data_IF_510991875990
#
_entry.id   IF_510991875990
#
_cell.length_a   1.000
_cell.length_b   1.000
_cell.length_c   1.000
_cell.angle_alpha   90.00
_cell.angle_beta   90.00
_cell.angle_gamma   90.00
#
_symmetry.space_group_name_H-M   'P 1'
#
loop_
_entity.id
_entity.type
_entity.pdbx_description
1 polymer ?
#
# COMPACT_ATOMS: atom_id res chain seq x y z
N UNK A 1 12.21 60.17 -60.73
CA UNK A 1 10.82 60.40 -60.06
C UNK A 1 10.64 59.01 -59.77
N UNK A 2 10.84 58.92 -58.23
CA UNK A 2 10.36 57.67 -57.30
C UNK A 2 9.59 58.07 -56.86
N UNK A 3 8.11 57.37 -57.07
CA UNK A 3 7.11 57.46 -56.56
C UNK A 3 6.55 57.59 -54.59
N UNK A 4 6.16 57.63 -53.91
CA UNK A 4 6.36 57.34 -52.67
C UNK A 4 4.84 55.87 -52.73
N UNK A 5 6.25 55.06 -51.89
CA UNK A 5 5.30 53.85 -51.27
C UNK A 5 3.80 54.28 -50.63
N UNK A 6 2.97 53.67 -50.81
CA UNK A 6 1.12 54.00 -50.08
C UNK A 6 1.22 53.22 -48.83
N UNK A 7 0.95 54.51 -47.98
CA UNK A 7 1.17 54.31 -46.22
C UNK A 7 -0.25 53.40 -46.03
N UNK A 8 -1.35 52.79 -46.69
CA UNK A 8 -2.22 52.03 -46.62
C UNK A 8 -1.69 50.37 -46.42
N UNK A 9 -0.42 50.31 -46.73
CA UNK A 9 -0.36 48.60 -46.49
C UNK A 9 -0.31 48.28 -45.06
N UNK A 10 0.59 49.21 -44.62
CA UNK A 10 1.42 49.39 -43.05
C UNK A 10 -0.05 49.16 -41.97
N UNK A 11 -1.00 50.06 -42.48
CA UNK A 11 -2.67 50.00 -41.92
C UNK A 11 -2.96 48.74 -41.30
N UNK A 12 -3.43 48.13 -43.01
CA UNK A 12 -4.03 47.09 -42.64
C UNK A 12 -3.09 46.11 -42.09
N UNK A 13 -1.72 45.78 -42.07
CA UNK A 13 -1.17 44.56 -41.60
C UNK A 13 -1.14 44.91 -39.99
N UNK A 14 -1.05 46.23 -39.50
CA UNK A 14 -1.00 46.58 -37.88
C UNK A 14 -2.50 45.82 -37.77
N UNK A 15 -3.75 46.34 -38.28
CA UNK A 15 -4.89 45.99 -37.65
C UNK A 15 -4.97 44.77 -38.06
N UNK A 16 -4.72 43.62 -39.46
CA UNK A 16 -4.88 42.38 -38.71
C UNK A 16 -3.88 41.32 -37.81
N UNK A 17 -2.76 42.11 -37.16
CA UNK A 17 -2.17 41.71 -36.17
C UNK A 17 -2.94 41.48 -34.81
N UNK A 18 -3.33 43.51 -34.43
CA UNK A 18 -3.72 43.46 -33.16
C UNK A 18 -4.96 42.58 -33.10
N UNK A 19 -5.71 42.21 -34.28
CA UNK A 19 -6.85 41.51 -34.24
C UNK A 19 -6.98 40.06 -34.02
N UNK A 20 -5.70 39.15 -34.55
CA UNK A 20 -5.25 38.40 -34.34
C UNK A 20 -4.48 37.87 -32.83
N UNK A 21 -4.17 38.96 -32.23
CA UNK A 21 -3.29 39.18 -30.89
C UNK A 21 -4.66 39.61 -30.10
N UNK A 22 -5.30 39.97 -30.40
CA UNK A 22 -6.70 40.05 -29.48
C UNK A 22 -7.44 38.94 -29.30
N UNK A 23 -8.11 37.99 -30.51
CA UNK A 23 -8.57 36.68 -30.78
C UNK A 23 -7.70 35.81 -30.12
N UNK A 24 -6.35 35.90 -29.89
CA UNK A 24 -5.25 34.77 -29.05
C UNK A 24 -5.46 34.67 -28.04
N UNK A 25 -5.50 36.76 -27.66
CA UNK A 25 -5.79 36.75 -26.24
C UNK A 25 -7.39 36.05 -25.20
N UNK A 26 -8.08 36.41 -25.95
CA UNK A 26 -9.68 36.06 -25.79
C UNK A 26 -9.81 33.96 -25.79
N UNK A 27 -8.98 33.62 -26.80
CA UNK A 27 -8.87 32.45 -26.75
C UNK A 27 -7.72 31.67 -25.36
N UNK A 28 -6.84 32.61 -25.18
CA UNK A 28 -6.09 32.16 -24.15
C UNK A 28 -6.25 32.35 -22.34
N UNK A 29 -7.53 33.73 -22.75
CA UNK A 29 -8.11 33.55 -21.17
C UNK A 29 -9.48 32.63 -21.14
N UNK A 30 -9.91 31.99 -21.72
CA UNK A 30 -10.70 30.76 -21.94
C UNK A 30 -10.02 29.62 -21.21
N UNK A 31 -9.54 29.59 -21.99
CA UNK A 31 -8.23 27.84 -21.02
C UNK A 31 -7.72 27.88 -20.07
N UNK A 32 -7.80 29.50 -19.02
CA UNK A 32 -7.24 29.20 -17.90
C UNK A 32 -8.52 29.57 -16.85
N UNK A 33 -9.58 29.14 -17.20
CA UNK A 33 -10.05 28.37 -15.82
C UNK A 33 -10.88 27.09 -16.60
N UNK A 34 -10.10 26.35 -16.64
CA UNK A 34 -11.38 25.31 -16.01
C UNK A 34 -11.41 24.98 -14.88
N UNK A 35 -12.63 25.37 -14.24
CA UNK A 35 -12.83 25.19 -12.80
C UNK A 35 -12.48 23.80 -12.16
N UNK A 36 -11.71 23.58 -11.44
CA UNK A 36 -11.31 21.78 -10.61
C UNK A 36 -12.57 21.67 -10.50
N UNK A 37 -12.79 20.17 -11.13
CA UNK A 37 -14.31 19.34 -10.77
C UNK A 37 -14.58 20.02 -9.58
N UNK A 38 -15.60 19.85 -8.66
CA UNK A 38 -16.21 20.08 -7.51
C UNK A 38 -15.79 19.04 -6.56
N UNK A 39 -15.28 19.09 -5.36
CA UNK A 39 -15.44 18.02 -4.63
C UNK A 39 -16.84 17.59 -4.02
N UNK A 40 -17.45 16.00 -4.31
CA UNK A 40 -18.93 15.77 -4.35
C UNK A 40 -18.43 14.93 -2.89
N UNK A 41 -19.41 15.32 -1.77
CA UNK A 41 -19.38 14.86 -0.28
C UNK A 41 -20.75 13.88 -0.09
N UNK A 42 -20.61 12.57 0.25
CA UNK A 42 -21.49 11.68 -0.24
C UNK A 42 -21.56 11.03 1.26
N UNK A 43 -22.71 11.21 2.31
CA UNK A 43 -22.68 10.93 3.32
C UNK A 43 -24.39 9.71 3.27
N UNK A 44 -24.06 8.28 3.64
CA UNK A 44 -25.12 7.43 3.69
C UNK A 44 -25.45 7.25 2.40
N UNK A 45 -24.83 7.00 1.26
CA UNK A 45 -25.35 6.99 -0.28
C UNK A 45 -25.66 7.99 -0.33
N UNK A 46 -26.01 9.08 0.46
CA UNK A 46 -26.96 10.18 -0.25
C UNK A 46 -25.94 11.35 -0.77
N UNK A 47 -25.57 11.88 -1.67
CA UNK A 47 -25.20 13.22 -1.95
C UNK A 47 -25.53 14.65 -1.14
N UNK A 48 -24.44 15.01 -0.42
CA UNK A 48 -24.47 16.56 0.58
C UNK A 48 -24.44 17.65 0.00
N UNK A 49 -25.60 18.49 -0.03
CA UNK A 49 -25.28 19.46 -0.39
C UNK A 49 -25.09 20.60 0.51
N UNK A 50 -24.00 21.51 0.15
CA UNK A 50 -23.71 22.51 1.06
C UNK A 50 -23.52 23.62 0.66
N UNK A 51 -23.64 24.83 1.54
CA UNK A 51 -23.06 26.10 1.00
C UNK A 51 -21.67 26.60 0.69
N UNK A 52 -21.16 25.75 1.97
CA UNK A 52 -19.54 25.80 1.33
C UNK A 52 -18.82 24.81 0.76
N UNK A 53 -18.18 24.89 -0.32
CA UNK A 53 -17.18 24.04 -1.12
C UNK A 53 -16.06 23.53 -0.45
N UNK A 54 -15.82 22.13 -0.46
CA UNK A 54 -14.62 21.06 0.02
C UNK A 54 -13.96 21.28 -0.93
N UNK A 55 -12.21 21.20 0.11
CA UNK A 55 -10.95 22.04 -0.96
C UNK A 55 -9.89 21.34 -0.95
N UNK A 56 -8.75 20.74 -1.41
CA UNK A 56 -7.52 20.86 -1.17
C UNK A 56 -6.58 22.15 -0.66
N UNK A 57 -6.50 21.56 0.44
CA UNK A 57 -5.36 22.74 1.03
C UNK A 57 -4.55 21.74 1.25
N UNK A 58 -3.25 22.27 1.15
CA UNK A 58 -1.74 21.78 1.08
C UNK A 58 -1.84 20.01 0.61
N UNK A 59 -2.65 19.65 -0.09
CA UNK A 59 -2.24 18.42 -0.57
C UNK A 59 -3.65 17.66 -0.01
N UNK A 60 -4.29 17.81 1.19
CA UNK A 60 -5.24 17.59 2.11
C UNK A 60 -6.73 18.06 1.86
N UNK A 61 -7.39 17.12 1.53
CA UNK A 61 -9.02 17.03 1.27
C UNK A 61 -9.63 17.59 2.75
N UNK A 62 -9.94 19.09 2.35
CA UNK A 62 -10.76 19.42 3.83
C UNK A 62 -12.28 19.82 3.33
N UNK A 63 -13.42 19.29 3.88
CA UNK A 63 -14.28 19.32 3.71
C UNK A 63 -15.15 20.30 5.08
N UNK A 64 -16.01 20.90 5.06
CA UNK A 64 -16.53 21.48 6.11
C UNK A 64 -17.34 21.26 6.72
N UNK A 65 -16.90 21.14 8.16
CA UNK A 65 -16.80 20.54 9.03
C UNK A 65 -18.79 20.38 9.90
N UNK A 66 -19.01 21.20 10.04
CA UNK A 66 -20.95 21.72 10.43
C UNK A 66 -21.41 20.38 9.90
N UNK A 67 -21.34 21.16 8.26
CA UNK A 67 -22.41 20.57 7.23
C UNK A 67 -22.31 19.01 7.29
N UNK A 68 -21.00 18.22 7.52
CA UNK A 68 -21.35 16.77 7.36
C UNK A 68 -21.81 16.52 8.57
N UNK A 69 -21.23 16.71 9.91
CA UNK A 69 -21.46 16.33 11.13
C UNK A 69 -23.06 16.77 11.67
N UNK A 70 -23.65 17.74 11.42
CA UNK A 70 -24.90 17.75 11.55
C UNK A 70 -25.67 16.95 10.50
N UNK A 71 -25.52 16.72 9.60
CA UNK A 71 -26.09 15.33 8.39
C UNK A 71 -26.00 14.15 9.42
N UNK A 72 -24.72 14.19 10.17
CA UNK A 72 -24.19 12.67 10.50
C UNK A 72 -25.24 13.16 12.19
N UNK A 73 -26.53 13.60 12.64
CA UNK A 73 -26.48 14.03 13.71
C UNK A 73 -26.13 14.49 15.11
N UNK A 74 -25.04 15.16 15.02
CA UNK A 74 -24.05 15.51 15.49
C UNK A 74 -24.47 17.17 16.47
N UNK A 75 -24.05 17.75 17.47
CA UNK A 75 -24.36 19.14 17.79
C UNK A 75 -23.00 19.82 17.30
N UNK A 76 -23.34 20.52 16.84
CA UNK A 76 -21.93 21.63 16.20
C UNK A 76 -21.91 23.03 17.04
N UNK A 77 -21.00 23.48 18.12
CA UNK A 77 -21.00 24.68 18.72
C UNK A 77 -20.01 25.15 18.12
N UNK A 78 -19.62 26.64 17.71
CA UNK A 78 -18.46 27.56 17.54
C UNK A 78 -18.68 28.38 18.57
N UNK A 79 -17.07 28.22 19.05
CA UNK A 79 -16.73 29.42 20.02
C UNK A 79 -15.35 30.42 19.58
N UNK A 80 -16.05 31.42 19.16
CA UNK A 80 -15.83 32.44 18.41
C UNK A 80 -14.33 32.89 19.28
N UNK A 81 -14.43 33.08 20.67
CA UNK A 81 -12.87 33.68 21.54
C UNK A 81 -11.64 32.66 21.32
N UNK A 82 -12.02 31.48 21.40
CA UNK A 82 -11.40 30.10 21.47
C UNK A 82 -10.97 30.11 19.83
N UNK A 83 -11.83 30.14 18.88
CA UNK A 83 -11.67 29.76 17.73
C UNK A 83 -11.66 28.46 17.26
N UNK A 84 -12.94 28.23 18.05
CA UNK A 84 -12.83 26.66 18.45
C UNK A 84 -14.34 25.68 17.87
N UNK A 85 -14.25 24.90 17.17
CA UNK A 85 -15.54 24.11 17.06
C UNK A 85 -15.19 22.88 17.92
N UNK A 86 -16.76 22.39 18.75
CA UNK A 86 -16.98 21.12 19.51
C UNK A 86 -18.38 20.53 19.23
N UNK A 87 -18.19 19.40 18.69
CA UNK A 87 -19.15 18.54 18.57
C UNK A 87 -19.53 17.02 19.34
N UNK A 88 -20.66 17.02 19.30
CA UNK A 88 -21.10 16.33 20.48
C UNK A 88 -22.39 15.51 20.04
N UNK A 89 -22.06 13.88 20.26
CA UNK A 89 -22.79 12.94 19.55
C UNK A 89 -22.95 11.51 20.64
N UNK A 90 -23.87 11.30 20.96
CA UNK A 90 -24.01 10.77 22.24
C UNK A 90 -22.74 10.52 23.10
N UNK A 91 -22.20 10.05 23.62
CA UNK A 91 -20.88 10.08 24.41
C UNK A 91 -19.41 10.60 23.92
N UNK A 92 -19.51 10.95 22.46
CA UNK A 92 -18.80 11.31 21.74
C UNK A 92 -18.49 12.87 21.72
N UNK A 93 -17.20 13.12 22.27
CA UNK A 93 -17.37 15.22 23.01
C UNK A 93 -16.03 14.98 21.78
N UNK A 94 -15.90 16.06 20.57
CA UNK A 94 -14.58 16.43 19.42
C UNK A 94 -14.36 17.91 20.15
N UNK A 95 -12.85 18.51 20.23
CA UNK A 95 -12.93 20.29 20.13
C UNK A 95 -11.62 20.08 19.22
N UNK A 96 -11.53 21.19 18.27
CA UNK A 96 -10.82 21.63 17.28
C UNK A 96 -10.13 22.98 17.64
N UNK A 97 -9.56 23.55 17.63
CA UNK A 97 -8.60 24.50 17.21
C UNK A 97 -8.35 25.12 15.89
N UNK A 98 -8.65 26.29 15.34
CA UNK A 98 -8.23 26.70 14.01
C UNK A 98 -7.04 27.01 14.22
N UNK A 99 -6.38 26.97 13.15
CA UNK A 99 -4.86 26.86 13.01
C UNK A 99 -4.07 25.71 13.84
N UNK A 100 -4.40 25.02 14.86
CA UNK A 100 -3.75 23.97 15.59
C UNK A 100 -3.83 22.68 14.91
N UNK A 101 -2.43 21.92 14.96
CA UNK A 101 -2.56 20.38 14.14
C UNK A 101 -3.13 19.62 15.78
N UNK A 102 -3.08 19.56 16.43
CA UNK A 102 -4.07 19.11 17.83
C UNK A 102 -5.71 19.49 18.03
N UNK A 103 -6.46 18.11 17.96
CA UNK A 103 -7.42 18.13 18.69
C UNK A 103 -8.29 17.56 19.92
N UNK A 104 -9.25 17.45 20.68
CA UNK A 104 -9.53 16.94 21.50
C UNK A 104 -10.52 15.44 21.54
N UNK A 105 -10.34 14.68 21.68
CA UNK A 105 -11.55 13.53 21.46
C UNK A 105 -11.85 12.69 23.06
N UNK A 106 -12.85 12.84 23.65
CA UNK A 106 -13.14 12.40 24.89
C UNK A 106 -12.59 12.70 26.02
N UNK A 107 -11.42 13.94 25.94
CA UNK A 107 -10.72 14.76 26.49
C UNK A 107 -9.25 14.08 26.63
N UNK A 108 -9.12 13.37 25.43
CA UNK A 108 -7.55 12.63 24.93
C UNK A 108 -7.30 13.41 23.92
N UNK A 109 -5.81 14.08 23.63
CA UNK A 109 -5.43 14.61 23.05
C UNK A 109 -5.51 13.68 21.68
N UNK A 110 -5.88 14.30 20.70
CA UNK A 110 -5.35 13.36 18.71
C UNK A 110 -4.58 14.74 17.74
N UNK A 111 -3.68 13.97 17.25
CA UNK A 111 -3.25 14.63 16.18
C UNK A 111 -3.74 14.57 15.17
N UNK A 112 -3.15 15.75 14.25
CA UNK A 112 -4.43 16.16 12.69
C UNK A 112 -3.27 15.86 11.99
N UNK A 113 -3.37 15.81 10.98
CA UNK A 113 -2.67 15.78 9.64
C UNK A 113 -2.80 17.11 8.95
N UNK A 114 -3.84 17.96 8.98
CA UNK A 114 -3.44 19.15 9.07
C UNK A 114 -4.46 20.13 9.78
N UNK A 115 -4.04 21.18 10.08
CA UNK A 115 -4.76 22.27 11.22
C UNK A 115 -6.00 22.28 10.23
N UNK A 116 -7.32 22.73 11.16
CA UNK A 116 -8.10 23.20 10.67
C UNK A 116 -8.54 24.74 10.43
N UNK A 117 -8.71 25.04 9.30
CA UNK A 117 -8.80 26.32 8.46
C UNK A 117 -9.76 27.05 8.37
N UNK A 118 -10.27 28.08 8.88
CA UNK A 118 -11.42 29.00 8.05
C UNK A 118 -11.48 29.42 7.11
N UNK A 119 -12.52 29.52 6.57
CA UNK A 119 -12.94 29.84 4.85
C UNK A 119 -14.11 29.92 4.68
N UNK A 120 -14.12 31.45 4.48
CA UNK A 120 -15.29 32.06 3.93
C UNK A 120 -16.49 31.55 5.05
N UNK A 121 -15.90 31.79 6.18
CA UNK A 121 -16.78 31.78 7.59
C UNK A 121 -17.24 30.44 8.12
N UNK A 122 -16.83 29.30 7.46
CA UNK A 122 -16.83 27.70 7.43
C UNK A 122 -15.64 27.23 8.37
N UNK A 123 -15.83 26.71 9.14
CA UNK A 123 -14.13 25.38 9.16
C UNK A 123 -14.60 24.32 8.92
N UNK A 124 -13.18 24.30 7.92
CA UNK A 124 -12.74 23.12 7.82
C UNK A 124 -11.97 22.36 7.75
N UNK A 125 -12.13 21.26 7.56
CA UNK A 125 -10.95 19.83 8.63
C UNK A 125 -10.95 18.75 7.48
N UNK A 126 -9.51 18.27 8.22
CA UNK A 126 -8.87 17.49 7.21
C UNK A 126 -10.01 16.26 6.97
N UNK A 127 -10.14 15.11 5.76
CA UNK A 127 -10.89 14.14 5.66
C UNK A 127 -10.84 13.51 6.75
N UNK A 128 -9.41 13.09 7.01
CA UNK A 128 -9.25 11.62 8.11
C UNK A 128 -9.56 11.80 9.40
N UNK A 129 -10.15 13.31 9.76
CA UNK A 129 -10.15 13.56 11.48
C UNK A 129 -12.10 12.97 11.37
N UNK A 130 -12.68 13.31 10.19
CA UNK A 130 -14.23 12.91 10.43
C UNK A 130 -14.12 11.05 10.62
N UNK A 131 -12.80 10.49 10.37
CA UNK A 131 -12.74 9.09 10.70
C UNK A 131 -12.37 8.68 11.76
N UNK A 132 -11.89 9.67 12.45
CA UNK A 132 -10.74 8.92 13.87
C UNK A 132 -11.75 9.53 14.81
N UNK A 133 -13.05 10.43 14.66
CA UNK A 133 -13.50 11.20 15.83
C UNK A 133 -14.95 10.62 16.12
N UNK A 134 -15.27 10.13 14.84
CA UNK A 134 -17.21 10.06 15.07
C UNK A 134 -17.28 8.38 15.24
N UNK A 135 -16.06 7.60 14.58
CA UNK A 135 -17.16 6.13 14.56
C UNK A 135 -17.77 6.10 12.83
N UNK A 136 -17.13 6.74 11.94
CA UNK A 136 -17.30 7.03 10.42
C UNK A 136 -16.22 6.56 9.83
N UNK A 137 -16.50 5.34 8.42
CA UNK A 137 -15.59 4.96 7.77
C UNK A 137 -15.44 6.36 6.43
N UNK A 138 -14.48 6.65 6.26
CA UNK A 138 -14.53 7.80 5.26
C UNK A 138 -13.39 7.55 4.01
N UNK A 139 -13.93 7.56 2.78
CA UNK A 139 -13.12 6.97 1.85
C UNK A 139 -13.05 8.43 0.63
N UNK A 140 -11.91 8.72 0.17
CA UNK A 140 -11.77 9.72 -0.96
C UNK A 140 -11.37 8.96 -2.17
N UNK A 141 -12.15 9.26 -3.51
CA UNK A 141 -12.16 8.64 -4.60
C UNK A 141 -11.81 9.74 -5.59
N UNK A 142 -10.17 9.32 -5.75
CA UNK A 142 -9.44 10.68 -6.88
C UNK A 142 -10.15 10.82 -8.11
N UNK A 143 -10.79 9.77 -8.36
CA UNK A 143 -11.29 9.48 -9.73
C UNK A 143 -12.93 10.07 -9.90
N UNK A 144 -13.40 9.79 -9.19
CA UNK A 144 -14.85 10.80 -9.09
C UNK A 144 -14.62 11.92 -8.27
N UNK A 145 -13.41 12.44 -7.42
CA UNK A 145 -13.52 13.56 -6.83
C UNK A 145 -14.45 13.79 -5.34
N UNK A 146 -15.02 12.33 -5.41
CA UNK A 146 -15.98 11.97 -4.32
C UNK A 146 -15.38 11.41 -2.72
N UNK A 147 -15.68 12.57 -1.54
CA UNK A 147 -15.50 12.03 -0.56
C UNK A 147 -17.30 11.23 0.02
N UNK A 148 -16.92 9.91 0.52
CA UNK A 148 -17.70 8.67 1.32
C UNK A 148 -17.32 8.75 2.14
N UNK A 149 -18.91 9.29 2.96
CA UNK A 149 -18.97 8.87 4.53
C UNK A 149 -19.88 8.07 4.82
N UNK A 150 -19.79 7.21 6.13
CA UNK A 150 -20.74 6.30 6.13
C UNK A 150 -20.34 5.60 7.45
N UNK A 151 -21.17 5.12 8.41
CA UNK A 151 -20.80 4.27 9.66
C UNK A 151 -19.38 3.62 8.91
N UNK A 152 -18.63 3.64 10.27
CA UNK A 152 -17.88 2.12 10.23
C UNK A 152 -19.38 1.38 10.82
N UNK A 153 -19.35 0.58 10.15
CA UNK A 153 -20.14 -0.54 10.68
C UNK A 153 -20.31 -1.07 11.54
N UNK A 154 -21.69 -0.77 12.35
CA UNK A 154 -21.05 -1.21 14.31
C UNK A 154 -20.91 -2.62 14.29
N UNK A 155 -20.01 -2.50 14.80
CA UNK A 155 -19.39 -4.40 14.93
C UNK A 155 -20.57 -5.06 15.61
N UNK A 156 -21.12 -6.35 15.06
CA UNK A 156 -22.31 -6.71 15.71
C UNK A 156 -22.50 -6.50 17.33
N UNK A 157 -23.57 -6.31 17.00
CA UNK A 157 -24.51 -5.78 18.71
C UNK A 157 -23.95 -7.65 19.33
N UNK A 158 -23.23 -7.45 20.33
CA UNK A 158 -22.67 -8.53 21.07
C UNK A 158 -22.11 -10.01 20.00
N UNK A 159 -21.44 -10.56 20.38
CA UNK A 159 -21.05 -11.76 19.91
C UNK A 159 -22.06 -12.53 19.67
N UNK A 160 -22.35 -12.61 18.31
CA UNK A 160 -22.48 -13.70 17.51
C UNK A 160 -21.80 -15.17 18.30
N UNK A 161 -22.69 -16.63 18.44
CA UNK A 161 -21.93 -17.21 19.26
C UNK A 161 -20.58 -17.85 18.34
N UNK A 162 -20.30 -17.04 17.28
CA UNK A 162 -18.93 -18.00 16.95
C UNK A 162 -17.61 -17.02 17.77
N UNK A 163 -17.41 -16.36 18.97
CA UNK A 163 -16.41 -16.44 19.45
C UNK A 163 -15.52 -14.97 18.86
N UNK A 164 -14.07 -15.21 19.49
CA UNK A 164 -13.04 -14.07 18.80
C UNK A 164 -11.76 -15.24 18.78
N UNK A 165 -11.18 -14.31 17.50
CA UNK A 165 -9.76 -14.45 17.52
C UNK A 165 -8.78 -12.90 17.27
N UNK A 166 -7.33 -13.22 18.36
CA UNK A 166 -6.44 -12.42 18.44
C UNK A 166 -5.56 -12.19 17.42
N UNK A 167 -5.33 -11.32 16.52
CA UNK A 167 -4.46 -11.51 15.52
C UNK A 167 -2.97 -10.50 15.46
N UNK A 168 -1.74 -10.95 15.75
CA UNK A 168 -0.65 -9.84 15.85
C UNK A 168 -0.31 -9.74 14.17
N UNK A 169 -0.46 -9.01 13.76
CA UNK A 169 0.09 -9.02 12.26
C UNK A 169 1.42 -7.67 12.09
N UNK A 170 2.05 -7.52 10.97
CA UNK A 170 2.98 -6.66 10.88
C UNK A 170 2.50 -6.18 9.61
N UNK A 171 1.41 -6.74 8.93
CA UNK A 171 0.90 -6.33 7.68
C UNK A 171 -0.13 -5.02 7.84
N UNK A 172 0.06 -3.69 7.70
CA UNK A 172 -1.10 -2.27 8.08
C UNK A 172 -1.81 -1.78 7.08
N UNK A 173 -1.68 -2.29 5.73
CA UNK A 173 -2.61 -2.16 5.01
C UNK A 173 -3.63 -2.97 4.06
N UNK A 174 -5.22 -2.43 4.02
CA UNK A 174 -5.96 -3.38 3.09
C UNK A 174 -6.48 -4.49 4.13
N UNK A 175 -6.21 -4.99 5.47
CA UNK A 175 -6.68 -5.90 6.36
C UNK A 175 -7.84 -6.20 6.93
N UNK A 176 -8.31 -4.67 7.28
CA UNK A 176 -9.99 -4.42 7.98
C UNK A 176 -10.85 -4.93 7.09
N UNK A 177 -11.09 -4.64 5.63
CA UNK A 177 -12.01 -5.15 5.12
C UNK A 177 -12.17 -6.93 4.79
N UNK A 178 -11.14 -7.16 5.22
CA UNK A 178 -11.35 -8.72 5.25
C UNK A 178 -11.44 -9.55 6.01
N UNK A 179 -11.11 -8.88 7.27
CA UNK A 179 -11.55 -9.41 8.84
C UNK A 179 -12.73 -9.11 8.81
N UNK A 180 -13.70 -7.80 8.30
CA UNK A 180 -14.82 -7.36 8.71
C UNK A 180 -15.50 -8.49 7.79
N UNK A 181 -14.90 -8.91 6.79
CA UNK A 181 -16.02 -10.09 5.81
C UNK A 181 -16.03 -11.40 6.39
N UNK A 182 -14.81 -11.97 6.77
CA UNK A 182 -14.58 -12.63 7.79
C UNK A 182 -15.59 -12.93 8.68
N UNK A 183 -15.74 -11.79 9.45
CA UNK A 183 -17.12 -11.67 10.83
C UNK A 183 -17.54 -12.08 10.67
N UNK A 184 -18.27 -11.32 9.10
CA UNK A 184 -19.57 -11.31 8.63
C UNK A 184 -20.01 -12.81 8.61
N UNK A 185 -18.83 -13.57 7.54
CA UNK A 185 -19.06 -14.54 7.32
C UNK A 185 -19.46 -15.95 8.23
N UNK A 186 -18.66 -15.55 9.13
CA UNK A 186 -18.52 -16.91 10.33
C UNK A 186 -19.07 -16.30 11.47
N UNK A 187 -19.63 -15.01 12.13
CA UNK A 187 -19.79 -14.65 13.33
C UNK A 187 -18.30 -14.37 14.59
N UNK A 188 -17.56 -14.95 13.70
CA UNK A 188 -15.84 -14.83 14.47
C UNK A 188 -15.54 -13.43 14.85
N UNK A 189 -15.06 -12.85 15.79
CA UNK A 189 -15.02 -11.24 15.72
C UNK A 189 -13.51 -11.56 15.63
N UNK A 190 -12.65 -10.21 14.63
CA UNK A 190 -11.38 -10.42 14.19
C UNK A 190 -10.77 -9.05 15.55
N UNK A 191 -10.18 -9.03 16.47
CA UNK A 191 -9.32 -8.38 16.91
C UNK A 191 -7.77 -8.16 16.42
N UNK A 192 -7.47 -6.95 16.57
CA UNK A 192 -5.96 -7.53 15.49
C UNK A 192 -5.06 -6.06 16.34
N UNK A 193 -3.46 -6.59 16.78
CA UNK A 193 -2.74 -5.67 16.80
C UNK A 193 -1.63 -5.25 15.84
N UNK A 194 -1.17 -4.26 15.35
CA UNK A 194 -0.36 -3.82 14.92
C UNK A 194 1.01 -3.66 15.19
N UNK A 195 2.01 -4.05 14.42
CA UNK A 195 3.44 -3.85 14.56
C UNK A 195 4.78 -4.53 13.87
N UNK A 196 5.91 -3.97 14.17
CA UNK A 196 6.85 -4.26 13.52
C UNK A 196 7.18 -6.16 13.54
N UNK A 197 7.60 -7.07 12.66
CA UNK A 197 7.62 -8.71 12.95
C UNK A 197 8.51 -8.66 14.10
N UNK A 198 9.99 -8.00 14.00
CA UNK A 198 10.63 -8.81 15.15
C UNK A 198 10.00 -7.78 16.89
N UNK A 199 9.55 -6.83 16.74
CA UNK A 199 8.57 -6.44 17.87
C UNK A 199 7.53 -7.53 18.52
N UNK A 200 6.63 -7.82 17.11
CA UNK A 200 5.51 -8.77 17.77
C UNK A 200 5.98 -10.71 18.31
N UNK A 201 7.18 -10.71 17.28
CA UNK A 201 7.56 -12.24 18.02
C UNK A 201 8.62 -11.56 19.48
N UNK A 202 8.81 -10.80 19.62
CA UNK A 202 9.63 -10.66 21.24
C UNK A 202 8.42 -11.06 21.92
N UNK A 203 7.46 -9.93 21.16
CA UNK A 203 6.33 -10.10 22.34
C UNK A 203 5.33 -11.25 22.48
N UNK A 204 5.02 -12.61 21.58
CA UNK A 204 4.80 -13.21 21.50
C UNK A 204 5.25 -14.90 22.64
N UNK A 205 6.66 -14.15 22.59
CA UNK A 205 7.77 -15.00 23.16
C UNK A 205 7.39 -15.02 24.88
N UNK A 206 7.72 -12.92 24.92
CA UNK A 206 7.72 -12.46 26.25
C UNK A 206 6.28 -13.04 26.67
N UNK A 207 5.18 -12.78 26.23
CA UNK A 207 3.47 -13.43 26.97
C UNK A 207 4.04 -14.89 26.89
N UNK A 208 4.30 -15.42 26.15
CA UNK A 208 4.38 -17.25 26.75
C UNK A 208 2.99 -17.69 26.63
N UNK A 209 2.88 -18.73 27.79
CA UNK A 209 1.43 -19.45 27.66
C UNK A 209 0.77 -18.60 28.43
N UNK A 210 0.24 -17.36 28.50
CA UNK A 210 -0.43 -16.14 28.50
C UNK A 210 -0.42 -15.10 27.73
N UNK A 211 -0.03 -15.70 26.31
CA UNK A 211 -0.58 -14.70 25.11
C UNK A 211 -1.73 -14.73 24.66
N UNK A 212 -2.61 -13.64 24.35
CA UNK A 212 -3.18 -13.58 24.16
C UNK A 212 -3.73 -13.68 22.50
N UNK A 213 -2.44 -13.87 21.71
CA UNK A 213 -2.84 -14.09 20.62
C UNK A 213 -3.11 -15.31 19.78
N UNK A 214 -3.53 -15.18 19.03
CA UNK A 214 -4.36 -16.58 18.42
C UNK A 214 -3.11 -16.46 16.93
N UNK A 215 -2.97 -15.88 16.14
CA UNK A 215 -2.44 -16.05 15.08
C UNK A 215 -1.04 -14.84 14.86
N UNK A 216 -0.20 -15.43 14.34
CA UNK A 216 0.67 -14.43 14.14
C UNK A 216 0.59 -14.19 12.25
N UNK A 217 0.50 -13.28 11.76
CA UNK A 217 0.42 -12.62 10.79
C UNK A 217 1.82 -11.62 10.20
N UNK A 218 2.66 -12.11 9.18
CA UNK A 218 3.66 -11.94 8.84
C UNK A 218 3.66 -11.32 7.23
N UNK A 219 4.78 -10.24 6.90
CA UNK A 219 4.97 -10.16 5.97
C UNK A 219 6.54 -10.64 5.69
N UNK A 220 6.90 -11.88 4.71
CA UNK A 220 8.19 -12.31 4.42
C UNK A 220 8.02 -13.46 5.19
N UNK A 221 7.95 -15.09 4.22
CA UNK A 221 8.50 -16.07 4.53
C UNK A 221 10.01 -16.53 6.04
N UNK A 222 10.77 -15.38 5.59
CA UNK A 222 11.93 -14.70 6.78
C UNK A 222 11.35 -15.10 7.74
N UNK A 223 10.52 -13.92 8.17
CA UNK A 223 9.72 -14.03 9.60
C UNK A 223 8.55 -15.12 10.20
N UNK A 224 8.12 -15.60 9.19
CA UNK A 224 7.44 -16.65 9.44
C UNK A 224 8.28 -17.78 9.77
N UNK A 225 9.41 -18.35 9.36
CA UNK A 225 10.18 -19.39 9.72
C UNK A 225 10.58 -18.96 10.68
N UNK A 226 11.54 -17.76 11.04
CA UNK A 226 11.69 -17.02 12.13
C UNK A 226 11.05 -17.59 13.58
N UNK A 227 9.90 -16.85 13.79
CA UNK A 227 8.86 -17.47 14.56
C UNK A 227 8.49 -19.06 14.70
N UNK A 228 8.64 -19.61 13.64
CA UNK A 228 8.35 -21.41 13.87
C UNK A 228 9.40 -21.68 14.57
N UNK A 229 10.73 -21.64 13.86
CA UNK A 229 12.08 -21.90 14.73
C UNK A 229 12.19 -21.25 16.03
N UNK A 230 11.77 -20.64 16.20
CA UNK A 230 11.30 -20.01 17.87
C UNK A 230 10.30 -20.31 18.95
N UNK A 231 9.65 -21.55 17.80
CA UNK A 231 8.71 -22.24 18.76
C UNK A 231 7.29 -21.41 18.73
N UNK A 232 7.40 -20.18 18.19
CA UNK A 232 6.30 -19.66 18.40
C UNK A 232 4.76 -19.91 18.10
N UNK A 233 4.72 -20.89 16.79
CA UNK A 233 4.16 -21.17 15.67
C UNK A 233 3.77 -22.95 15.75
N UNK A 234 2.50 -23.04 16.25
CA UNK A 234 1.82 -24.59 16.59
C UNK A 234 1.77 -25.43 14.96
N UNK A 235 1.98 -26.08 14.70
CA UNK A 235 1.40 -26.91 13.82
C UNK A 235 0.22 -26.92 13.47
N UNK A 236 -0.28 -27.02 11.98
CA UNK A 236 -2.16 -27.13 11.88
C UNK A 236 -2.00 -28.20 10.60
N UNK A 237 -2.88 -28.95 11.14
CA UNK A 237 -3.39 -29.95 10.05
C UNK A 237 -4.75 -29.85 9.66
N UNK A 238 -4.36 -29.20 8.29
CA UNK A 238 -5.63 -29.57 7.42
C UNK A 238 -5.62 -29.47 6.52
N UNK A 239 -7.04 -29.82 6.20
CA UNK A 239 -7.30 -30.44 4.71
C UNK A 239 -7.51 -29.56 3.38
N UNK A 240 -8.05 -28.25 3.78
CA UNK A 240 -8.50 -26.97 3.16
C UNK A 240 -7.34 -26.25 3.13
N UNK A 241 -5.96 -25.85 4.26
CA UNK A 241 -5.00 -25.29 3.68
C UNK A 241 -4.02 -26.13 3.00
N UNK A 242 -4.19 -27.27 3.04
CA UNK A 242 -2.95 -28.31 2.51
C UNK A 242 -3.73 -28.46 0.90
N UNK A 243 -4.68 -28.21 0.32
CA UNK A 243 -5.39 -27.97 -0.98
C UNK A 243 -5.14 -27.04 -1.55
N UNK A 244 -5.36 -25.87 -0.81
CA UNK A 244 -5.89 -24.73 -0.98
C UNK A 244 -4.34 -24.13 -1.18
N UNK A 245 -2.99 -23.90 -0.54
CA UNK A 245 -2.18 -23.09 -0.56
C UNK A 245 -0.83 -24.29 -1.21
N UNK A 246 0.11 -24.12 -2.05
CA UNK A 246 0.59 -24.84 -2.53
C UNK A 246 1.52 -25.15 -1.84
N UNK A 247 2.35 -26.49 -1.54
CA UNK A 247 3.25 -27.09 -0.89
C UNK A 247 4.55 -26.37 -0.86
N UNK A 248 5.12 -25.26 -1.64
CA UNK A 248 6.24 -24.31 -1.73
C UNK A 248 5.99 -23.33 -0.95
N UNK A 249 4.52 -22.99 -1.17
CA UNK A 249 4.08 -21.81 0.20
C UNK A 249 3.91 -21.71 1.66
N UNK A 250 4.46 -23.16 1.82
CA UNK A 250 4.15 -23.17 3.39
C UNK A 250 5.29 -24.03 3.80
N UNK A 251 5.22 -23.82 4.87
CA UNK A 251 6.02 -24.65 6.06
C UNK A 251 5.62 -26.00 6.03
N UNK A 252 6.84 -27.06 5.76
CA UNK A 252 6.63 -28.24 5.62
C UNK A 252 6.53 -28.82 6.71
N UNK A 253 6.29 -28.54 7.96
CA UNK A 253 5.66 -28.81 8.89
C UNK A 253 4.53 -28.36 9.91
N UNK A 254 4.14 -27.61 8.47
CA UNK A 254 2.90 -26.69 8.70
C UNK A 254 2.41 -25.81 9.63
N UNK A 255 3.20 -25.09 10.26
CA UNK A 255 3.40 -24.33 11.34
C UNK A 255 3.18 -22.80 11.07
N UNK A 256 3.06 -22.32 9.77
CA UNK A 256 2.74 -21.26 8.62
C UNK A 256 2.39 -21.45 7.31
N UNK A 257 1.84 -20.72 6.63
CA UNK A 257 0.74 -21.14 5.35
C UNK A 257 1.06 -19.61 4.62
N UNK A 258 1.69 -19.48 3.48
CA UNK A 258 1.57 -18.52 2.91
C UNK A 258 0.29 -18.31 1.81
N UNK A 259 -0.84 -17.00 2.56
CA UNK A 259 -2.32 -16.42 1.77
C UNK A 259 -2.06 -14.99 0.84
N UNK A 260 -0.97 -14.58 0.55
CA UNK A 260 -0.98 -13.96 -1.01
C UNK A 260 0.93 -14.27 -0.80
N UNK A 261 0.47 -13.75 -2.66
CA UNK A 261 2.37 -14.08 -2.70
C UNK A 261 2.59 -12.44 -4.03
N UNK A 262 3.40 -12.12 -3.60
CA UNK A 262 4.46 -10.82 -4.10
C UNK A 262 5.68 -11.16 -5.02
N UNK A 263 5.75 -10.73 -5.98
CA UNK A 263 6.52 -10.85 -7.23
C UNK A 263 7.78 -9.81 -6.86
N UNK A 264 9.12 -10.15 -6.78
CA UNK A 264 10.26 -9.20 -6.33
C UNK A 264 10.92 -9.39 -7.62
N UNK A 265 10.88 -8.60 -8.39
CA UNK A 265 11.55 -8.50 -10.15
C UNK A 265 11.87 -7.63 -10.54
N UNK A 266 12.43 -7.50 -12.54
CA UNK A 266 13.10 -6.28 -12.92
C UNK A 266 11.69 -5.19 -13.12
N UNK A 267 11.95 -3.95 -12.80
CA UNK A 267 11.08 -2.86 -13.40
C UNK A 267 12.02 -1.89 -13.90
N UNK A 268 11.43 -1.04 -15.23
CA UNK A 268 12.01 -0.50 -16.49
C UNK A 268 11.37 0.41 -16.58
N UNK A 269 12.10 1.88 -17.42
CA UNK A 269 11.53 2.71 -18.21
C UNK A 269 11.62 1.96 -19.81
N UNK A 270 10.30 1.98 -20.32
CA UNK A 270 10.64 1.38 -21.31
C UNK A 270 11.02 2.34 -22.68
N UNK A 271 10.99 3.65 -22.43
CA UNK A 271 11.75 4.76 -23.59
C UNK A 271 13.04 4.70 -22.95
N UNK A 272 14.07 4.07 -22.42
CA UNK A 272 15.28 4.15 -21.73
C UNK A 272 15.89 2.79 -22.24
N UNK A 273 15.01 1.42 -21.77
CA UNK A 273 15.74 0.15 -21.53
C UNK A 273 14.87 -0.38 -22.68
N UNK A 274 15.12 -1.15 -23.40
CA UNK A 274 14.25 -2.36 -24.01
C UNK A 274 14.67 -3.51 -23.28
N UNK A 275 13.45 -4.40 -23.27
CA UNK A 275 12.74 -5.65 -22.72
C UNK A 275 14.35 -6.90 -23.04
N UNK A 276 14.86 -6.33 -24.00
CA UNK A 276 16.07 -7.76 -24.87
C UNK A 276 17.38 -7.43 -24.31
N UNK A 277 17.60 -6.39 -23.47
CA UNK A 277 18.96 -6.00 -23.16
C UNK A 277 18.48 -6.62 -20.77
N UNK A 278 17.50 -7.01 -20.99
CA UNK A 278 16.99 -7.76 -19.33
C UNK A 278 16.96 -9.01 -19.65
N UNK A 279 17.54 -9.98 -18.65
CA UNK A 279 17.55 -11.38 -18.39
C UNK A 279 16.92 -12.10 -17.25
N UNK A 280 18.12 -11.80 -16.96
CA UNK A 280 17.90 -12.39 -15.22
C UNK A 280 18.23 -11.60 -14.32
N UNK A 281 18.66 -11.60 -12.30
CA UNK A 281 19.08 -11.11 -11.27
C UNK A 281 20.51 -11.12 -11.49
N UNK A 282 21.48 -12.14 -11.88
CA UNK A 282 22.25 -12.15 -12.24
C UNK A 282 22.56 -11.38 -13.23
N UNK A 283 22.31 -10.89 -14.50
CA UNK A 283 22.56 -9.94 -15.57
C UNK A 283 23.34 -8.76 -14.72
N UNK A 284 22.29 -8.42 -14.19
CA UNK A 284 21.91 -6.81 -13.53
C UNK A 284 23.71 -6.33 -12.63
N UNK A 285 24.54 -7.64 -12.22
CA UNK A 285 25.55 -7.23 -12.33
C UNK A 285 26.85 -7.20 -13.28
N UNK A 286 26.65 -7.25 -14.76
CA UNK A 286 27.04 -6.30 -16.25
C UNK A 286 27.64 -4.82 -15.69
N UNK A 287 28.62 -4.68 -16.41
CA UNK A 287 28.96 -3.42 -16.11
C UNK A 287 28.37 -1.92 -17.11
N UNK A 288 27.15 -3.27 -17.86
CA UNK A 288 26.34 -1.90 -18.79
C UNK A 288 25.52 -1.45 -17.94
N UNK A 289 25.03 -2.05 -16.27
CA UNK A 289 24.06 -1.48 -15.97
C UNK A 289 24.53 -0.32 -14.53
N UNK A 290 25.73 0.58 -14.75
CA UNK A 290 26.86 0.70 -14.19
C UNK A 290 26.24 2.66 -14.15
N UNK A 291 25.92 2.77 -12.94
CA UNK A 291 24.89 4.51 -12.31
C UNK A 291 23.48 3.88 -12.53
N UNK A 292 22.69 3.10 -13.51
CA UNK A 292 21.52 2.44 -14.21
C UNK A 292 20.47 2.43 -12.95
N UNK A 293 21.33 1.24 -11.90
CA UNK A 293 20.42 0.63 -11.30
C UNK A 293 19.61 1.55 -9.89
N UNK A 294 18.67 1.32 -9.41
CA UNK A 294 17.55 1.96 -8.46
C UNK A 294 17.36 0.78 -7.36
N UNK A 295 17.96 0.29 -6.48
CA UNK A 295 17.55 -0.62 -5.28
C UNK A 295 16.95 -0.23 -3.96
N UNK A 296 17.07 -1.73 -3.28
CA UNK A 296 16.59 -1.08 -1.77
C UNK A 296 17.61 -1.30 -1.15
N UNK A 297 18.00 -0.73 0.05
CA UNK A 297 19.24 -1.18 0.99
C UNK A 297 19.46 -2.73 1.71
N UNK A 298 20.18 -3.01 2.25
CA UNK A 298 20.52 -4.40 2.26
C UNK A 298 19.86 -4.80 3.62
N UNK A 299 19.40 -3.66 4.83
CA UNK A 299 18.49 -3.64 5.62
C UNK A 299 16.84 -4.05 5.50
N UNK A 300 16.11 -4.34 4.40
CA UNK A 300 15.15 -5.02 3.44
C UNK A 300 14.96 -6.19 3.79
N UNK A 301 14.12 -6.98 4.46
CA UNK A 301 13.86 -7.90 4.17
C UNK A 301 13.40 -8.22 2.75
N UNK A 302 13.31 -8.03 1.98
CA UNK A 302 12.72 -8.00 0.27
C UNK A 302 14.33 -8.62 -0.08
N UNK A 303 15.26 -8.01 -0.29
CA UNK A 303 16.38 -7.73 -0.33
C UNK A 303 17.19 -8.82 0.18
N UNK A 304 17.61 -9.42 1.76
CA UNK A 304 17.65 -10.47 2.07
C UNK A 304 17.29 -11.84 1.41
N UNK A 305 15.81 -11.86 1.55
CA UNK A 305 15.04 -12.90 0.88
C UNK A 305 15.48 -13.16 -0.47
N UNK A 306 15.79 -11.99 -1.50
CA UNK A 306 15.63 -12.65 -2.50
C UNK A 306 17.39 -12.85 -2.66
N UNK A 307 18.95 -12.49 -1.73
CA UNK A 307 20.03 -12.85 -1.72
C UNK A 307 19.46 -14.39 -1.31
N UNK A 308 18.90 -14.36 -0.13
CA UNK A 308 19.10 -15.68 0.34
C UNK A 308 18.29 -16.94 -0.98
N UNK A 309 17.30 -16.84 -1.66
CA UNK A 309 16.87 -17.33 -2.95
C UNK A 309 17.90 -17.32 -3.97
N UNK A 310 19.03 -16.63 -4.10
CA UNK A 310 20.64 -16.77 -4.81
C UNK A 310 21.46 -17.58 -4.27
N UNK A 311 21.84 -17.59 -3.12
CA UNK A 311 22.34 -18.49 -2.68
C UNK A 311 22.02 -20.07 -2.21
N UNK A 312 20.37 -20.13 -2.39
CA UNK A 312 19.77 -21.49 -2.13
C UNK A 312 20.08 -22.17 -3.81
N UNK A 313 20.13 -21.41 -4.80
CA UNK A 313 20.59 -21.31 -6.20
C UNK A 313 21.96 -21.56 -6.90
N UNK A 314 22.86 -21.12 -5.73
CA UNK A 314 24.11 -20.67 -6.72
C UNK A 314 24.74 -21.60 -5.57
N UNK A 315 24.81 -21.30 -4.53
CA UNK A 315 25.56 -21.21 -3.38
C UNK A 315 26.60 -20.16 -3.02
N UNK A 316 26.96 -20.05 -1.50
CA UNK A 316 27.19 -18.42 -1.30
C UNK A 316 28.53 -17.82 -1.42
N UNK A 317 29.40 -18.47 -2.58
CA UNK A 317 30.44 -17.71 -3.26
C UNK A 317 30.29 -17.04 -4.31
N UNK A 318 29.22 -17.98 -5.05
CA UNK A 318 28.39 -17.17 -6.86
C UNK A 318 27.50 -16.52 -6.45
N UNK A 319 26.89 -16.05 -5.40
CA UNK A 319 26.18 -15.56 -5.19
C UNK A 319 26.42 -14.57 -4.84
N UNK A 320 27.79 -14.07 -3.77
CA UNK A 320 28.17 -13.09 -3.14
C UNK A 320 29.32 -12.51 -4.67
N UNK A 321 29.71 -12.91 -5.54
CA UNK A 321 30.25 -12.23 -6.96
C UNK A 321 29.27 -11.71 -7.56
N UNK A 322 27.73 -11.98 -7.50
CA UNK A 322 26.80 -11.66 -8.35
C UNK A 322 26.69 -10.59 -7.69
N UNK A 323 26.44 -10.31 -6.42
CA UNK A 323 26.15 -9.09 -5.32
C UNK A 323 26.88 -8.35 -5.56
N UNK A 324 28.66 -8.40 -5.57
CA UNK A 324 29.67 -7.84 -5.56
C UNK A 324 29.23 -7.08 -6.66
N UNK A 325 29.41 -7.66 -8.13
CA UNK A 325 28.85 -6.78 -9.29
C UNK A 325 27.73 -5.57 -9.31
N UNK A 326 26.79 -5.87 -8.57
CA UNK A 326 25.57 -4.89 -8.79
C UNK A 326 25.91 -4.15 -7.56
N UNK A 327 27.21 -4.14 -6.49
CA UNK A 327 27.33 -3.17 -5.80
C UNK A 327 28.61 -2.51 -6.61
N UNK A 328 29.13 -2.82 -7.65
CA UNK A 328 30.09 -2.38 -8.56
C UNK A 328 29.51 -1.40 -10.04
N UNK A 329 28.16 -1.62 -10.43
CA UNK A 329 26.81 -0.72 -10.50
C UNK A 329 26.87 0.29 -10.17
N UNK A 330 27.59 0.80 -8.58
CA UNK A 330 26.86 1.99 -7.87
C UNK A 330 25.72 2.48 -8.05
N UNK A 331 24.30 1.37 -7.84
CA UNK A 331 23.34 1.42 -7.71
C UNK A 331 22.58 2.75 -6.65
N UNK A 332 21.22 3.83 -7.15
CA UNK A 332 21.43 4.09 -6.18
C UNK A 332 20.10 3.20 -4.97
N UNK A 333 20.28 3.50 -4.12
CA UNK A 333 19.59 3.09 -2.63
C UNK A 333 18.28 3.92 -2.26
N UNK A 334 17.04 3.04 -2.16
CA UNK A 334 16.06 4.07 -1.83
C UNK A 334 15.13 3.35 -0.83
N UNK A 335 14.88 3.85 -0.02
CA UNK A 335 13.64 2.87 1.20
C UNK A 335 12.46 2.96 1.10
N UNK A 336 12.02 3.16 -0.08
CA UNK A 336 11.05 2.82 -0.62
C UNK A 336 10.86 2.26 -1.58
N UNK A 337 9.96 1.44 -2.39
CA UNK A 337 9.60 0.58 -3.66
C UNK A 337 8.84 1.39 -4.24
N UNK A 338 8.21 2.49 -3.94
CA UNK A 338 7.08 3.26 -4.74
C UNK A 338 7.94 4.49 -4.72
N UNK A 339 8.98 5.05 -3.98
CA UNK A 339 10.09 6.25 -4.29
C UNK A 339 10.63 5.44 -5.56
N UNK A 340 11.26 4.09 -5.46
CA UNK A 340 11.63 3.55 -6.70
C UNK A 340 11.11 3.58 -8.01
N UNK A 341 10.34 3.95 -7.87
CA UNK A 341 9.00 3.82 -9.32
C UNK A 341 9.01 4.91 -9.58
N UNK A 342 8.78 5.53 -8.62
CA UNK A 342 8.80 7.21 -9.29
C UNK A 342 10.25 8.02 -9.96
N UNK A 343 11.67 7.36 -9.49
CA UNK A 343 12.44 7.84 -9.97
C UNK A 343 12.30 7.45 -11.23
N UNK A 344 12.23 5.92 -11.20
CA UNK A 344 12.43 5.49 -12.71
C UNK A 344 11.65 6.31 -13.81
N UNK A 345 10.21 6.48 -13.57
CA UNK A 345 9.15 7.49 -13.69
C UNK A 345 10.19 8.51 -14.00
N UNK A 346 10.90 9.28 -13.21
CA UNK A 346 11.22 10.69 -13.69
C UNK A 346 12.73 10.66 -14.54
N UNK A 347 12.73 9.58 -14.85
CA UNK A 347 14.01 9.04 -15.90
C UNK A 347 15.64 9.28 -15.06
N UNK A 348 15.44 9.20 -13.66
CA UNK A 348 16.58 9.48 -12.85
C UNK A 348 17.38 7.94 -12.54
N UNK A 349 16.59 7.01 -13.07
CA UNK A 349 16.86 5.25 -12.92
C UNK A 349 16.68 4.71 -14.19
N UNK A 350 17.13 3.66 -14.17
CA UNK A 350 16.66 2.66 -15.56
C UNK A 350 16.20 1.31 -15.74
N UNK A 351 16.71 0.88 -14.54
CA UNK A 351 16.20 -0.32 -14.05
C UNK A 351 16.18 -0.20 -12.25
N UNK A 352 15.08 -1.31 -11.83
CA UNK A 352 15.28 -1.63 -10.45
C UNK A 352 14.42 -3.15 -10.32
N UNK A 353 14.96 -3.46 -8.59
CA UNK A 353 14.24 -4.91 -8.18
C UNK A 353 13.49 -4.33 -7.53
N UNK A 354 12.10 -4.34 -7.38
CA UNK A 354 10.85 -4.35 -6.38
C UNK A 354 9.75 -5.27 -6.55
N UNK A 355 9.10 -5.38 -5.30
CA UNK A 355 7.86 -5.65 -5.48
C UNK A 355 6.87 -5.18 -6.34
N UNK A 356 6.28 -6.28 -7.62
CA UNK A 356 5.47 -6.00 -8.49
C UNK A 356 3.78 -5.29 -8.09
N UNK A 357 3.15 -5.18 -6.75
CA UNK A 357 2.49 -4.71 -6.17
C UNK A 357 2.60 -3.46 -5.88
N UNK A 358 3.53 -2.72 -5.48
CA UNK A 358 3.50 -1.14 -5.62
C UNK A 358 2.88 -0.89 -7.25
N UNK A 359 3.90 -1.07 -8.21
CA UNK A 359 3.37 -1.05 -9.74
C UNK A 359 1.77 -0.88 -10.08
N UNK A 360 1.41 -1.78 -9.22
CA UNK A 360 -0.19 -2.21 -9.19
C UNK A 360 -0.89 -1.43 -8.76
N UNK A 361 -0.08 -0.38 -7.50
CA UNK A 361 -1.05 0.90 -6.77
C UNK A 361 -0.51 1.65 -7.60
N UNK A 362 0.29 2.40 -7.84
CA UNK A 362 0.75 2.98 -9.32
C UNK A 362 -0.12 3.39 -10.50
N UNK A 363 -0.62 2.10 -10.75
CA UNK A 363 -1.44 1.72 -12.20
C UNK A 363 -2.43 2.37 -11.77
N UNK A 364 -3.21 2.09 -10.59
CA UNK A 364 -4.67 2.30 -10.29
C UNK A 364 -4.77 3.54 -10.23
N UNK A 365 -3.80 4.80 -9.16
CA UNK A 365 -3.87 5.96 -9.08
C UNK A 365 -3.53 6.57 -10.74
N UNK A 366 -2.82 5.74 -11.49
CA UNK A 366 -2.51 6.68 -12.84
C UNK A 366 -1.73 5.62 -13.80
N UNK A 367 -3.25 5.14 -14.47
CA UNK A 367 -2.65 3.90 -15.15
C UNK A 367 -1.81 4.35 -16.13
N UNK A 368 -2.05 5.87 -16.74
CA UNK A 368 -0.35 5.76 -17.51
C UNK A 368 1.44 5.82 -17.23
N UNK A 369 1.07 5.36 -15.72
CA UNK A 369 2.38 5.37 -15.02
C UNK A 369 3.73 4.72 -15.74
N UNK A 370 5.10 5.45 -16.51
CA UNK A 370 5.66 5.23 -17.36
C UNK A 370 6.55 3.97 -16.81
N UNK A 371 6.41 2.92 -15.93
CA UNK A 371 7.01 1.67 -15.69
C UNK A 371 6.71 0.70 -16.37
N UNK A 372 7.08 -0.34 -16.56
CA UNK A 372 6.71 -1.66 -17.11
C UNK A 372 7.49 -2.89 -16.04
N UNK A 373 6.73 -4.08 -15.99
CA UNK A 373 7.46 -5.12 -15.31
C UNK A 373 7.77 -6.09 -16.40
N UNK A 374 9.23 -6.61 -15.63
CA UNK A 374 10.02 -7.38 -16.72
C UNK A 374 10.35 -8.84 -15.63
N UNK A 375 10.00 -9.91 -15.96
CA UNK A 375 9.87 -10.96 -15.37
C UNK A 375 11.48 -11.41 -15.58
N UNK A 376 11.95 -11.76 -14.72
CA UNK A 376 13.56 -12.13 -14.56
C UNK A 376 13.36 -13.84 -14.33
N UNK A 377 14.47 -14.38 -15.32
CA UNK A 377 14.88 -15.37 -14.64
C UNK A 377 14.04 -16.71 -15.39
N UNK A 378 13.03 -16.23 -16.72
CA UNK A 378 12.48 -16.61 -17.16
C UNK A 378 12.40 -18.20 -18.15
N UNK A 379 13.82 -18.41 -18.22
CA UNK A 379 14.75 -19.20 -18.98
C UNK A 379 15.30 -20.40 -18.18
N UNK A 380 15.46 -19.92 -16.63
CA UNK A 380 15.87 -20.79 -15.89
C UNK A 380 15.57 -21.47 -14.45
N UNK A 381 15.40 -20.56 -13.64
CA UNK A 381 14.46 -21.37 -12.46
C UNK A 381 12.90 -20.33 -12.15
N UNK A 382 12.62 -19.12 -12.56
CA UNK A 382 11.77 -18.25 -12.44
C UNK A 382 12.28 -17.55 -11.97
N UNK A 383 11.00 -16.48 -11.48
CA UNK A 383 10.73 -14.87 -10.71
C UNK A 383 10.66 -15.25 -9.41
N UNK A 384 11.64 -14.66 -8.68
CA UNK A 384 11.71 -15.02 -7.49
C UNK A 384 10.21 -14.64 -6.29
N UNK A 385 9.55 -15.23 -5.56
CA UNK A 385 8.10 -14.96 -5.27
C UNK A 385 8.59 -15.15 -3.33
N UNK A 386 8.11 -14.27 -2.68
CA UNK A 386 7.75 -14.45 -1.28
C UNK A 386 5.78 -14.16 -1.08
N UNK A 387 5.83 -14.48 0.18
CA UNK A 387 4.55 -14.49 0.55
C UNK A 387 4.18 -13.05 1.94
N UNK A 388 3.15 -12.80 1.81
CA UNK A 388 2.12 -12.66 2.93
C UNK A 388 1.39 -14.01 3.64
N UNK A 389 1.79 -14.03 4.92
CA UNK A 389 1.11 -15.48 5.58
C UNK A 389 1.37 -15.08 6.96
N UNK A 390 0.76 -16.67 7.56
CA UNK A 390 0.41 -16.42 8.86
C UNK A 390 0.65 -17.89 9.45
N UNK A 391 0.42 -18.02 10.68
CA UNK A 391 0.49 -19.43 11.43
C UNK A 391 0.06 -19.06 12.75
N UNK A 392 -0.83 -20.25 13.40
CA UNK A 392 -1.69 -20.09 15.02
C UNK A 392 -0.33 -20.11 15.60
N UNK A 393 -0.52 -19.74 16.75
CA UNK A 393 0.63 -19.32 17.91
C UNK A 393 0.65 -20.32 18.80
N UNK A 394 1.73 -20.86 18.60
CA UNK A 394 2.08 -22.09 20.07
C UNK A 394 1.04 -22.25 21.31
N UNK A 395 0.25 -21.32 21.71
CA UNK A 395 -0.22 -21.13 23.16
C UNK A 395 -1.93 -20.35 23.06
N UNK A 396 -2.19 -20.23 21.16
CA UNK A 396 -3.68 -19.50 20.70
C UNK A 396 -4.37 -20.02 22.05
N UNK A 397 -5.27 -18.87 22.48
CA UNK A 397 -6.54 -19.27 23.44
C UNK A 397 -7.68 -19.92 22.32
N UNK A 398 -7.59 -19.56 21.29
CA UNK A 398 -8.66 -19.72 20.49
C UNK A 398 -8.56 -20.77 19.39
N UNK A 399 -8.19 -21.21 19.12
CA UNK A 399 -7.04 -22.40 18.10
C UNK A 399 -8.33 -22.39 17.46
N UNK A 400 -8.88 -22.95 17.63
CA UNK A 400 -10.39 -23.32 16.56
C UNK A 400 -10.62 -22.00 15.35
N UNK A 401 -10.59 -21.08 16.02
CA UNK A 401 -11.06 -19.73 15.40
C UNK A 401 -10.12 -19.34 14.44
N UNK A 402 -8.78 -19.37 15.25
CA UNK A 402 -7.73 -19.31 14.48
C UNK A 402 -7.43 -20.13 12.89
N UNK A 403 -7.80 -21.02 12.91
CA UNK A 403 -7.76 -22.27 11.97
C UNK A 403 -8.28 -21.87 11.01
N UNK A 404 -9.91 -21.44 11.24
CA UNK A 404 -10.95 -20.96 10.70
C UNK A 404 -10.67 -19.53 9.89
N UNK A 405 -10.38 -18.97 10.55
CA UNK A 405 -9.63 -17.73 10.03
C UNK A 405 -8.33 -18.00 9.05
N UNK A 406 -7.68 -19.22 9.03
CA UNK A 406 -6.18 -18.99 8.01
C UNK A 406 -7.22 -20.09 7.11
N UNK A 407 -7.54 -20.87 7.40
CA UNK A 407 -9.14 -21.94 6.27
C UNK A 407 -9.59 -20.54 5.53
N UNK A 408 -10.19 -20.27 5.90
CA UNK A 408 -11.69 -18.73 5.62
C UNK A 408 -10.23 -17.70 4.02
N UNK A 409 -8.86 -17.36 4.79
CA UNK A 409 -8.15 -16.46 4.21
C UNK A 409 -7.42 -17.31 2.93
N UNK A 410 -7.66 -18.85 3.07
CA UNK A 410 -7.22 -19.82 2.14
C UNK A 410 -8.12 -19.80 0.92
N UNK A 411 -9.31 -19.70 1.34
CA UNK A 411 -10.98 -20.14 0.47
C UNK A 411 -11.02 -18.79 -0.39
N UNK A 412 -11.63 -18.99 -1.78
CA UNK A 412 -12.04 -18.82 -2.55
C UNK A 412 -12.22 -17.28 -2.29
N UNK A 413 -13.51 -16.51 -1.64
CA UNK A 413 -13.53 -15.50 -1.14
C UNK A 413 -12.46 -14.15 -0.67
N UNK A 414 -12.27 -14.90 0.52
CA UNK A 414 -10.78 -14.10 1.39
C UNK A 414 -9.11 -14.31 1.29
N UNK A 415 -9.29 -15.01 -0.29
CA UNK A 415 -7.76 -14.74 -0.98
C UNK A 415 -8.31 -13.85 -2.14
N UNK A 416 -9.59 -13.54 -2.51
CA UNK A 416 -9.64 -12.52 -3.80
C UNK A 416 -9.40 -10.92 -2.59
N UNK A 417 -10.44 -11.20 -1.55
CA UNK A 417 -10.32 -10.07 -1.30
C UNK A 417 -9.02 -9.59 -0.19
N UNK A 418 -8.07 -10.63 0.18
CA UNK A 418 -6.91 -10.02 0.68
C UNK A 418 -5.93 -9.63 -0.26
N UNK A 419 -5.85 -10.62 -1.14
CA UNK A 419 -4.74 -10.45 -2.31
C UNK A 419 -5.68 -8.73 -3.59
N UNK A 420 -6.41 -8.78 -3.39
CA UNK A 420 -7.25 -7.77 -4.33
C UNK A 420 -6.76 -6.31 -3.43
N UNK A 421 -6.49 -6.39 -2.09
CA UNK A 421 -6.78 -5.30 -1.08
C UNK A 421 -4.98 -4.32 -0.83
N UNK A 422 -4.01 -4.94 -1.87
CA UNK A 422 -2.78 -4.82 -1.57
C UNK A 422 -2.30 -5.18 -3.29
N UNK A 423 -2.92 -5.23 -4.23
CA UNK A 423 -2.46 -5.65 -5.46
C UNK A 423 -1.46 -7.01 -5.55
N UNK A 424 -1.62 -7.74 -4.53
CA UNK A 424 -0.49 -9.21 -4.63
C UNK A 424 -1.42 -10.05 -5.50
N UNK A 425 -0.89 -11.48 -5.85
CA UNK A 425 -1.46 -12.66 -6.51
C UNK A 425 -1.67 -13.31 -5.24
N UNK A 426 -3.20 -14.26 -5.38
CA UNK A 426 -3.51 -14.69 -4.59
C UNK A 426 -2.36 -15.97 -4.21
N UNK A 427 -2.38 -17.16 -3.29
CA UNK A 427 -1.68 -17.81 -2.71
C UNK A 427 -2.36 -19.32 -3.34
N UNK A 428 -3.65 -19.08 -3.72
CA UNK A 428 -4.98 -20.28 -4.11
C UNK A 428 -4.30 -20.05 -5.99
N UNK A 429 -4.05 -21.28 -6.43
CA UNK A 429 -4.03 -21.45 -7.85
C UNK A 429 -5.63 -21.30 -8.58
N UNK A 430 -6.38 -21.68 -7.73
CA UNK A 430 -7.99 -21.50 -8.28
C UNK A 430 -8.24 -19.99 -8.48
N UNK A 431 -7.83 -18.94 -7.83
CA UNK A 431 -8.34 -17.59 -7.41
C UNK A 431 -7.80 -16.75 -8.50
N UNK A 432 -8.53 -16.13 -9.39
CA UNK A 432 -7.99 -15.04 -10.31
C UNK A 432 -7.24 -13.99 -9.54
N UNK A 433 -6.21 -13.46 -10.89
CA UNK A 433 -5.65 -11.90 -10.22
C UNK A 433 -6.93 -10.87 -10.13
N UNK A 434 -6.44 -9.65 -8.92
CA UNK A 434 -7.35 -8.72 -9.80
C UNK A 434 -6.53 -7.89 -10.95
N UNK A 435 -7.54 -7.50 -12.27
CA UNK A 435 -6.95 -7.14 -13.37
C UNK A 435 -6.29 -6.62 -13.69
N UNK A 436 -5.30 -5.49 -13.02
CA UNK A 436 -4.58 -4.54 -12.78
C UNK A 436 -3.19 -5.77 -12.76
N UNK A 437 -2.87 -6.73 -11.78
CA UNK A 437 -1.90 -7.68 -11.80
C UNK A 437 -1.85 -8.45 -12.88
N UNK A 438 -3.51 -9.34 -13.23
CA UNK A 438 -3.75 -10.39 -14.60
C UNK A 438 -2.80 -9.92 -15.51
N UNK A 439 -2.84 -8.22 -15.78
CA UNK A 439 -2.10 -7.58 -16.78
C UNK A 439 -0.69 -6.92 -16.89
N UNK A 440 -0.08 -8.06 -16.19
CA UNK A 440 1.38 -7.78 -16.24
C UNK A 440 1.59 -9.30 -16.81
N UNK A 441 0.74 -10.11 -17.28
CA UNK A 441 1.06 -11.18 -17.77
C UNK A 441 1.85 -12.52 -17.73
N UNK A 442 1.64 -13.56 -17.43
CA UNK A 442 1.93 -15.09 -16.97
C UNK A 442 3.26 -14.68 -16.94
N UNK A 443 4.39 -15.58 -16.08
CA UNK A 443 5.51 -15.88 -15.70
C UNK A 443 5.57 -16.80 -15.22
N UNK A 444 6.54 -17.66 -15.33
CA UNK A 444 7.26 -19.00 -14.38
C UNK A 444 7.95 -18.33 -13.22
N UNK A 445 7.35 -18.87 -11.77
CA UNK A 445 7.68 -18.54 -10.43
C UNK A 445 8.75 -19.77 -10.21
N UNK A 446 9.95 -18.97 -9.28
CA UNK A 446 10.59 -20.04 -8.53
C UNK A 446 9.84 -21.27 -7.81
N UNK A 447 10.14 -22.32 -7.98
CA UNK A 447 9.72 -23.26 -7.31
C UNK A 447 9.93 -23.35 -5.64
N UNK A 448 11.33 -23.17 -5.33
CA UNK A 448 12.09 -23.46 -4.06
C UNK A 448 10.95 -22.84 -3.28
N UNK A 449 11.16 -23.72 -1.74
CA UNK A 449 10.27 -23.64 -0.56
C UNK A 449 10.74 -22.13 -0.28
N UNK A 450 9.66 -21.47 0.32
CA UNK A 450 10.02 -20.16 1.24
C UNK A 450 10.55 -19.74 2.61
N UNK A 451 10.60 -21.30 3.12
CA UNK A 451 11.08 -22.19 4.67
C UNK A 451 12.65 -21.60 4.03
N UNK A 452 13.43 -21.99 3.14
CA UNK A 452 14.74 -21.73 2.40
C UNK A 452 15.23 -20.42 2.62
N UNK A 453 14.34 -19.31 2.20
CA UNK A 453 14.35 -17.80 2.52
C UNK A 453 15.01 -17.68 4.13
N UNK A 454 14.57 -18.03 5.02
CA UNK A 454 14.52 -17.98 6.58
C UNK A 454 16.06 -18.66 7.14
N UNK A 455 15.88 -19.92 6.15
CA UNK A 455 17.03 -21.14 6.45
C UNK A 455 18.35 -20.27 6.33
N UNK A 456 18.13 -18.99 4.84
CA UNK A 456 19.69 -18.63 4.71
C UNK A 456 19.88 -17.73 4.84
N UNK A 457 18.53 -16.94 5.59
CA UNK A 457 18.20 -15.19 5.78
C UNK A 457 19.58 -14.48 6.35
N UNK A 458 20.30 -15.63 7.46
CA UNK A 458 21.34 -15.06 8.04
C UNK A 458 22.62 -15.27 7.22
N UNK A 459 22.70 -16.29 6.53
CA UNK A 459 24.12 -16.19 5.12
C UNK A 459 23.76 -15.12 4.26
N UNK A 460 22.36 -14.72 3.86
CA UNK A 460 22.67 -13.51 3.17
C UNK A 460 22.87 -12.55 3.71
N UNK A 461 22.07 -11.70 5.18
CA UNK A 461 22.76 -10.86 5.70
C UNK A 461 24.27 -10.38 5.67
N UNK A 462 25.12 -11.68 6.43
CA UNK A 462 26.40 -11.71 6.10
C UNK A 462 26.83 -11.58 4.41
N UNK A 463 26.30 -12.25 3.41
CA UNK A 463 27.20 -12.03 2.36
C UNK A 463 26.94 -10.53 1.81
N UNK A 464 25.48 -9.93 2.13
CA UNK A 464 25.08 -8.12 1.70
C UNK A 464 26.08 -7.51 2.40
N UNK A 465 26.77 -7.59 3.75
CA UNK A 465 28.00 -6.90 4.21
C UNK A 465 28.93 -7.26 4.07
N UNK A 466 29.34 -8.42 3.88
CA UNK A 466 30.99 -8.77 3.13
C UNK A 466 31.13 -7.96 1.58
N UNK A 467 30.00 -8.28 0.94
CA UNK A 467 29.98 -7.52 -0.46
C UNK A 467 29.85 -5.81 -0.77
N UNK A 468 30.06 -5.27 0.90
CA UNK A 468 29.91 -3.91 0.74
C UNK A 468 28.51 -3.34 0.21
N UNK A 469 27.46 -4.08 0.17
CA UNK A 469 25.89 -3.85 0.06
C UNK A 469 25.33 -3.09 1.37
N UNK A 470 25.19 -2.10 1.34
CA UNK A 470 24.69 -0.69 2.50
C UNK A 470 23.23 -1.30 2.39
#
# INVERSE_FOLDING_TARGET
MKKPLNNSFRRLGLLLVTTLILVAIIHSVAQAAAAARPIRVVVDGTALTMEATPQIINGRVMVPFRAVTERLGAQVNWNSQERSVTVTKGETALRLVVGQTAATNRGRTVALDAAPVQVAGHVLVPLRFLSTGLGYLVHWDSATRSVTVRPAEEPPAEPRAGGVVNLYTSRHYGVEPVFTAFTRATGIQVRFTTGADAVLRERIRAEGRHTPADVYLAVDAGNLWLAARDGLLDPVNSAALNRNIPSNLRDPNNRWFGLTQRVRTILYHPDRVRPEELSTYEDLADPKWRGRLVMRPATHSYTQSLVASMIAAHGEARAEEIVRGWVANQPTLIDSDTRILETLAAGRGDVAITNHYYLGRLLEANPAFPVRVFWANQNNRGAHVNVSGAGVTAHAPNRENAIRLLEWLSGPEGQKLFADSNHEYPANPNVASHPIIANFGNFRRDPLNMAEYGRLQEAAVRLLDRAGYR
#
